data_IF_208064962369
#
_entry.id   IF_208064962369
#
_cell.length_a   1.000
_cell.length_b   1.000
_cell.length_c   1.000
_cell.angle_alpha   90.00
_cell.angle_beta   90.00
_cell.angle_gamma   90.00
#
_symmetry.space_group_name_H-M   'P 1'
#
loop_
_entity.id
_entity.type
_entity.pdbx_description
1 polymer ?
#
# COMPACT_ATOMS: atom_id res chain seq x y z
N UNK A 1 -32.47 3.30 34.10
CA UNK A 1 -31.86 3.33 33.30
C UNK A 1 -30.65 2.72 33.33
N UNK A 2 -30.40 1.95 32.15
CA UNK A 2 -29.08 1.12 32.24
C UNK A 2 -28.65 1.86 31.06
N UNK A 3 -27.65 2.29 30.95
CA UNK A 3 -26.65 2.50 29.42
C UNK A 3 -26.19 1.50 29.36
N UNK A 4 -26.73 0.97 28.17
CA UNK A 4 -25.89 0.24 27.48
C UNK A 4 -24.87 0.63 26.86
N UNK A 5 -23.33 0.81 27.37
CA UNK A 5 -22.16 0.90 26.48
C UNK A 5 -22.31 -0.16 25.52
N UNK A 6 -22.12 0.27 24.13
CA UNK A 6 -22.33 -0.47 22.89
C UNK A 6 -20.60 -0.33 22.96
N UNK A 7 -19.82 -0.80 23.47
CA UNK A 7 -18.32 -1.28 22.99
C UNK A 7 -18.33 -1.81 21.81
N UNK A 8 -18.60 -1.12 20.59
CA UNK A 8 -17.69 -0.89 19.42
C UNK A 8 -16.15 -1.88 19.47
N UNK A 9 -16.34 -2.83 19.41
CA UNK A 9 -14.85 -3.52 18.87
C UNK A 9 -14.11 -2.71 18.30
N UNK A 10 -12.87 -2.34 18.52
CA UNK A 10 -11.65 -1.28 17.29
C UNK A 10 -11.97 -2.49 16.77
N UNK A 11 -12.15 -1.72 15.22
CA UNK A 11 -12.13 -1.91 13.84
C UNK A 11 -11.07 -2.87 13.72
N UNK A 12 -10.80 -4.11 13.45
CA UNK A 12 -9.50 -4.95 13.45
C UNK A 12 -8.85 -4.54 12.33
N UNK A 13 -7.97 -3.50 12.35
CA UNK A 13 -6.56 -3.16 11.31
C UNK A 13 -5.90 -4.29 11.16
N UNK A 14 -5.85 -5.11 10.47
CA UNK A 14 -5.19 -6.29 9.40
C UNK A 14 -3.95 -5.58 8.69
N UNK A 15 -3.03 -5.20 9.46
CA UNK A 15 -1.65 -5.32 8.99
C UNK A 15 -1.27 -6.25 8.63
N UNK A 16 -0.58 -6.74 7.47
CA UNK A 16 0.09 -7.76 7.17
C UNK A 16 0.82 -7.57 5.83
N UNK A 17 1.85 -8.77 5.51
CA UNK A 17 2.84 -8.69 4.70
C UNK A 17 2.24 -9.22 3.27
N UNK A 18 1.84 -8.78 2.30
CA UNK A 18 1.69 -9.49 1.10
C UNK A 18 2.81 -10.27 0.42
N UNK A 19 2.29 -11.21 -0.75
CA UNK A 19 3.18 -11.60 -1.38
C UNK A 19 4.07 -10.54 -2.46
N UNK A 20 5.53 -10.93 -2.62
CA UNK A 20 6.05 -10.31 -3.74
C UNK A 20 5.64 -9.87 -4.90
N UNK A 21 4.92 -10.71 -5.38
CA UNK A 21 4.08 -10.53 -6.81
C UNK A 21 2.54 -10.51 -6.58
N UNK A 22 1.80 -9.67 -5.68
CA UNK A 22 0.60 -9.04 -5.28
C UNK A 22 0.11 -8.50 -6.44
N UNK A 23 -1.09 -8.83 -6.93
CA UNK A 23 -1.43 -8.01 -7.94
C UNK A 23 -2.47 -7.15 -7.59
N UNK A 24 -1.69 -5.64 -7.53
CA UNK A 24 -2.46 -4.49 -7.31
C UNK A 24 -2.79 -3.88 -8.24
N UNK A 25 -3.55 -2.93 -8.10
CA UNK A 25 -4.51 -2.38 -9.18
C UNK A 25 -4.44 -0.87 -8.54
N UNK A 26 -4.11 0.21 -9.15
CA UNK A 26 -4.15 1.87 -8.94
C UNK A 26 -6.07 2.14 -9.44
N UNK A 27 -6.46 2.72 -8.11
CA UNK A 27 -7.47 3.17 -8.35
C UNK A 27 -7.93 3.96 -9.71
N UNK A 28 -8.75 3.49 -10.35
CA UNK A 28 -8.91 4.57 -11.74
C UNK A 28 -9.36 5.69 -11.30
N UNK A 29 -8.41 7.11 -11.79
CA UNK A 29 -8.80 8.34 -11.23
C UNK A 29 -9.80 9.39 -12.21
N UNK A 30 -10.20 8.55 -13.85
CA UNK A 30 -10.25 9.23 -14.16
C UNK A 30 -11.95 8.73 -14.48
N UNK A 31 -13.11 9.17 -14.22
CA UNK A 31 -13.86 8.52 -15.01
C UNK A 31 -14.64 9.23 -15.99
N UNK A 32 -14.70 8.70 -16.78
CA UNK A 32 -15.23 8.95 -18.19
C UNK A 32 -16.45 8.94 -18.54
N UNK A 33 -17.27 10.35 -18.46
CA UNK A 33 -18.30 10.21 -18.51
C UNK A 33 -19.27 9.70 -19.60
N UNK A 34 -18.26 9.22 -20.74
CA UNK A 34 -19.13 8.67 -22.26
C UNK A 34 -18.51 7.21 -22.11
N UNK A 35 -18.34 6.41 -20.97
CA UNK A 35 -18.38 5.39 -20.53
C UNK A 35 -19.28 4.95 -19.75
N UNK A 36 -20.27 3.80 -20.17
CA UNK A 36 -21.60 2.88 -19.37
C UNK A 36 -20.84 1.84 -18.37
N UNK A 37 -19.53 1.59 -18.70
CA UNK A 37 -19.05 0.78 -17.38
C UNK A 37 -17.85 1.45 -16.76
N UNK A 38 -18.39 1.65 -15.68
CA UNK A 38 -16.98 2.34 -14.37
C UNK A 38 -16.40 1.09 -13.97
N UNK A 39 -14.95 1.47 -14.84
CA UNK A 39 -13.82 0.67 -14.71
C UNK A 39 -13.26 1.01 -13.08
N UNK A 40 -13.16 0.33 -12.14
CA UNK A 40 -12.78 0.53 -10.75
C UNK A 40 -11.44 0.24 -10.32
N UNK A 41 -10.78 -0.89 -11.81
CA UNK A 41 -9.30 -1.42 -11.13
C UNK A 41 -8.67 -0.09 -12.99
N UNK A 42 -7.88 0.50 -12.30
CA UNK A 42 -6.90 1.11 -12.99
C UNK A 42 -5.67 0.60 -13.47
N UNK A 43 -4.47 1.19 -14.17
CA UNK A 43 -3.48 -0.14 -13.93
C UNK A 43 -2.72 -0.39 -12.87
N UNK A 44 -2.09 -1.82 -13.25
CA UNK A 44 -1.52 -2.68 -12.38
C UNK A 44 -0.54 -2.10 -11.71
N UNK A 45 0.12 -2.12 -10.66
CA UNK A 45 1.20 -1.57 -9.83
C UNK A 45 2.69 -2.29 -10.37
N UNK A 46 3.78 -1.80 -11.30
CA UNK A 46 4.68 -2.11 -11.46
C UNK A 46 5.96 -2.10 -10.34
N UNK A 47 6.03 -3.23 -10.13
CA UNK A 47 6.93 -2.96 -8.31
C UNK A 47 8.70 -2.35 -9.39
N UNK A 48 8.70 -2.80 -10.19
CA UNK A 48 10.22 -2.51 -11.10
C UNK A 48 9.96 -0.69 -10.85
N UNK A 49 8.93 -0.08 -11.92
CA UNK A 49 8.64 0.95 -12.36
C UNK A 49 7.88 1.71 -11.51
N UNK A 50 7.79 2.14 -10.02
CA UNK A 50 6.48 2.66 -9.55
C UNK A 50 6.84 4.24 -9.48
N UNK A 51 6.03 5.00 -9.64
CA UNK A 51 6.25 6.23 -10.12
C UNK A 51 5.90 6.98 -8.67
N UNK A 52 6.72 8.15 -8.88
CA UNK A 52 7.74 8.69 -7.96
C UNK A 52 5.85 9.37 -7.22
N UNK A 53 5.24 9.81 -7.48
CA UNK A 53 3.84 10.26 -7.02
C UNK A 53 3.58 9.65 -5.63
N UNK A 54 4.25 8.22 -5.66
CA UNK A 54 3.74 7.65 -4.49
C UNK A 54 4.75 7.67 -3.22
N UNK A 55 6.42 8.10 -3.65
CA UNK A 55 7.51 7.72 -3.17
C UNK A 55 6.91 9.01 -1.97
N UNK A 56 7.26 8.74 -0.60
CA UNK A 56 6.98 9.05 0.60
C UNK A 56 8.42 9.53 0.77
N UNK A 57 9.38 8.42 1.19
CA UNK A 57 10.61 8.77 1.82
C UNK A 57 11.79 8.01 0.79
N UNK A 58 12.98 8.53 0.76
CA UNK A 58 14.29 8.01 0.22
C UNK A 58 15.35 7.80 1.47
N UNK A 59 15.70 6.97 1.27
CA UNK A 59 16.77 6.71 2.59
C UNK A 59 18.15 5.85 1.92
N UNK A 60 19.21 6.41 2.70
CA UNK A 60 20.30 5.70 1.61
C UNK A 60 21.17 5.81 3.08
N UNK A 61 21.83 4.34 3.41
CA UNK A 61 22.10 3.62 4.69
C UNK A 61 23.16 2.58 4.13
N UNK A 62 24.44 2.49 4.34
CA UNK A 62 25.51 1.46 4.29
C UNK A 62 25.52 1.66 2.82
N UNK A 63 25.05 2.33 1.69
CA UNK A 63 24.99 1.85 0.25
C UNK A 63 23.77 0.99 -0.17
N UNK A 64 22.87 1.18 1.08
CA UNK A 64 21.41 0.41 0.54
C UNK A 64 20.16 1.77 0.56
N UNK A 65 19.94 1.83 -0.57
CA UNK A 65 18.88 2.54 -0.95
C UNK A 65 17.23 1.84 -0.76
N UNK A 66 17.01 2.55 0.54
CA UNK A 66 15.51 2.35 0.63
C UNK A 66 14.63 2.90 0.47
N UNK A 67 14.01 2.73 -0.18
CA UNK A 67 12.66 3.76 -1.44
C UNK A 67 11.31 3.20 -0.02
N UNK A 68 10.40 4.39 0.09
CA UNK A 68 9.19 4.08 0.89
C UNK A 68 8.28 4.41 -0.19
N UNK A 69 7.48 3.59 -0.79
CA UNK A 69 5.99 4.27 -1.58
C UNK A 69 4.78 3.99 -0.84
N UNK A 70 4.26 4.68 -0.49
CA UNK A 70 2.12 4.54 0.21
C UNK A 70 1.08 5.23 -0.81
N UNK A 71 0.71 3.95 -1.22
CA UNK A 71 -0.68 4.27 -1.89
C UNK A 71 -1.81 3.61 -1.67
N UNK A 72 -3.03 4.18 -2.08
CA UNK A 72 -4.46 3.32 -1.50
C UNK A 72 -4.49 2.78 -3.04
N UNK A 73 -4.34 1.20 -3.21
CA UNK A 73 -4.43 0.06 -4.30
C UNK A 73 -5.31 -0.74 -3.87
N UNK A 74 -6.18 -1.04 -5.11
CA UNK A 74 -7.09 -2.28 -5.11
C UNK A 74 -6.53 -3.30 -5.36
N UNK A 75 -7.09 -4.65 -4.61
CA UNK A 75 -6.73 -6.31 -5.08
C UNK A 75 -8.03 -6.94 -5.33
N UNK A 76 -8.36 -7.77 -6.30
CA UNK A 76 -9.25 -8.37 -6.70
C UNK A 76 -9.98 -9.29 -5.57
N UNK A 77 -9.41 -9.98 -4.69
CA UNK A 77 -9.36 -10.43 -3.18
C UNK A 77 -10.14 -9.52 -2.64
N UNK A 78 -10.19 -8.35 -2.41
CA UNK A 78 -10.42 -7.11 -1.25
C UNK A 78 -11.67 -6.22 -2.10
N UNK A 79 -12.55 -6.03 -1.18
CA UNK A 79 -13.91 -5.27 -1.85
C UNK A 79 -13.45 -3.70 -1.44
N UNK A 80 -12.65 -3.49 -0.82
CA UNK A 80 -12.13 -2.47 -0.54
C UNK A 80 -10.84 -1.82 -1.08
N UNK A 81 -10.37 -0.63 -0.94
CA UNK A 81 -9.17 0.15 -1.20
C UNK A 81 -8.17 -0.71 -0.05
N UNK A 82 -7.10 -1.03 -0.12
CA UNK A 82 -6.11 -1.05 0.80
C UNK A 82 -5.03 -0.02 0.76
N UNK A 83 -4.27 0.75 2.04
CA UNK A 83 -3.18 1.30 2.15
C UNK A 83 -2.04 0.30 2.02
N UNK A 84 -1.26 0.40 1.18
CA UNK A 84 -0.11 -0.51 0.79
C UNK A 84 0.88 0.29 1.23
N UNK A 85 1.92 -0.04 1.33
CA UNK A 85 3.33 0.87 2.00
C UNK A 85 4.26 -0.24 1.28
N UNK A 86 4.87 0.66 0.25
CA UNK A 86 6.14 -0.55 -0.56
C UNK A 86 7.25 -0.19 -0.30
N UNK A 87 8.17 -0.69 0.06
CA UNK A 87 9.67 -1.00 0.69
C UNK A 87 10.68 -1.17 -0.23
N UNK A 88 10.70 -1.10 -1.23
CA UNK A 88 12.25 -1.10 -2.29
C UNK A 88 13.51 -1.06 -1.24
N UNK A 89 14.28 -1.63 -1.63
CA UNK A 89 16.07 -2.32 -1.34
C UNK A 89 16.83 -2.31 -2.01
N UNK A 90 17.00 -1.13 -2.73
CA UNK A 90 18.22 -1.32 -3.53
C UNK A 90 19.98 -1.33 -3.10
N UNK A 91 20.41 -2.13 -3.16
CA UNK A 91 21.91 -1.82 -2.60
C UNK A 91 22.77 -1.61 -3.97
N UNK A 92 23.47 -0.54 -4.11
CA UNK A 92 23.88 0.29 -4.53
C UNK A 92 25.64 -0.24 -5.21
N UNK A 93 26.23 -1.00 -4.22
CA UNK A 93 27.21 -1.33 -4.84
C UNK A 93 27.06 -2.76 -5.98
N UNK A 94 26.17 -3.35 -5.23
CA UNK A 94 25.97 -4.76 -5.92
C UNK A 94 24.72 -4.85 -7.08
N UNK A 95 24.01 -3.47 -7.49
CA UNK A 95 22.73 -3.58 -8.33
C UNK A 95 21.57 -4.02 -7.62
N UNK A 96 21.59 -4.39 -6.42
CA UNK A 96 20.83 -5.72 -6.69
C UNK A 96 19.32 -5.03 -5.89
N UNK A 97 18.51 -5.46 -6.36
CA UNK A 97 17.16 -4.64 -5.95
C UNK A 97 16.13 -6.23 -5.03
N UNK A 98 15.55 -5.76 -3.99
CA UNK A 98 14.40 -6.24 -3.30
C UNK A 98 13.27 -5.43 -2.82
N UNK A 99 11.89 -5.69 -2.96
CA UNK A 99 11.03 -4.95 -1.91
C UNK A 99 10.43 -6.01 -1.45
N UNK A 100 9.59 -5.09 -0.54
CA UNK A 100 8.40 -5.88 0.51
C UNK A 100 7.13 -5.10 0.33
N UNK A 101 6.08 -5.82 0.59
CA UNK A 101 4.65 -5.13 0.48
C UNK A 101 4.35 -5.62 1.98
N UNK A 102 3.31 -4.64 2.51
CA UNK A 102 2.69 -4.22 3.57
C UNK A 102 1.49 -3.39 3.19
N UNK A 103 0.16 -4.06 3.76
CA UNK A 103 -0.86 -3.37 3.48
C UNK A 103 -1.35 -3.22 4.64
N UNK A 104 -2.69 -2.79 4.58
CA UNK A 104 -3.39 -2.08 5.62
C UNK A 104 -5.02 -2.07 5.01
N UNK A 105 -5.73 -2.61 6.00
CA UNK A 105 -7.15 -2.01 6.09
C UNK A 105 -7.37 -0.51 6.20
N UNK A 106 -6.55 -0.21 7.00
CA UNK A 106 -7.02 1.35 7.22
C UNK A 106 -6.40 2.33 6.30
N UNK A 107 -6.72 3.30 5.76
CA UNK A 107 -6.54 4.05 4.62
C UNK A 107 -6.56 5.58 4.63
N UNK A 108 -6.58 5.69 6.77
CA UNK A 108 -5.85 6.81 7.17
C UNK A 108 -4.45 6.75 7.90
N UNK A 109 -3.72 5.25 8.18
CA UNK A 109 -2.92 4.65 8.77
C UNK A 109 -1.18 5.39 7.72
N UNK A 110 -0.61 6.44 8.36
CA UNK A 110 0.64 6.66 7.99
C UNK A 110 1.36 5.26 8.09
N UNK A 111 2.02 5.41 6.68
CA UNK A 111 3.24 4.27 6.62
C UNK A 111 4.26 3.95 8.00
N UNK A 112 4.83 4.95 8.35
CA UNK A 112 5.38 4.60 9.97
C UNK A 112 4.42 4.20 10.80
N UNK A 113 3.07 3.61 11.12
CA UNK A 113 2.64 3.12 11.80
C UNK A 113 2.10 1.52 11.06
N UNK A 114 2.39 1.68 9.89
CA UNK A 114 2.25 0.21 8.82
C UNK A 114 3.87 -0.24 9.50
N UNK A 115 4.65 0.15 9.49
CA UNK A 115 5.87 -0.09 9.43
C UNK A 115 6.40 -0.79 11.30
N UNK A 116 6.30 0.43 11.57
CA UNK A 116 6.52 0.05 13.49
C UNK A 116 5.31 -1.12 14.04
N UNK A 117 4.39 -1.60 13.51
CA UNK A 117 3.49 -2.62 13.87
C UNK A 117 3.87 -4.34 13.63
N UNK A 118 4.60 -4.27 12.63
CA UNK A 118 5.71 -5.62 12.24
C UNK A 118 7.12 -5.77 12.77
N UNK A 119 7.40 -5.40 13.47
CA UNK A 119 7.78 -5.84 14.57
C UNK A 119 7.78 -6.56 16.03
#
# INVERSE_FOLDING_TARGET
MAAGFFLKAPPLQLISKMRYDSALYIPYENPDPSRKCRRKYGDKIDYLFIPDKFLKKTETVDNIRTDFYQAQLLHKEFSQALNVVIIVRTNIATSHRTHAVLFSTDLNLSYVHVVVRQH
#
